data_IF_792461567051
#
_entry.id   IF_792461567051
#
_cell.length_a   1.000
_cell.length_b   1.000
_cell.length_c   1.000
_cell.angle_alpha   90.00
_cell.angle_beta   90.00
_cell.angle_gamma   90.00
#
_symmetry.space_group_name_H-M   'P 1'
#
loop_
_entity.id
_entity.type
_entity.pdbx_description
1 polymer ?
#
# COMPACT_ATOMS: atom_id res chain seq x y z
N UNK A 1 -6.10 11.44 -6.88
CA UNK A 1 -6.10 12.84 -6.33
C UNK A 1 -6.41 13.49 -4.97
N UNK A 2 -7.12 13.20 -4.31
CA UNK A 2 -7.47 13.90 -3.41
C UNK A 2 -6.82 13.18 -2.26
N UNK A 3 -6.04 12.17 -1.77
CA UNK A 3 -4.84 11.99 -0.85
C UNK A 3 -3.31 12.62 -0.96
N UNK A 4 -3.37 12.61 -2.45
CA UNK A 4 -2.50 13.39 -2.88
C UNK A 4 -2.44 14.49 -2.08
N UNK A 5 -3.37 15.35 -2.89
CA UNK A 5 -3.11 16.94 -1.77
C UNK A 5 -3.18 16.50 -0.23
N UNK A 6 -3.88 15.81 0.05
CA UNK A 6 -3.78 15.50 1.52
C UNK A 6 -2.64 15.38 2.31
N UNK A 7 -1.62 14.55 1.56
CA UNK A 7 -0.18 14.23 1.72
C UNK A 7 0.82 15.59 1.55
N UNK A 8 0.47 16.34 0.40
CA UNK A 8 1.71 17.69 -0.02
C UNK A 8 0.97 18.95 1.18
N UNK A 9 -0.23 18.63 1.79
CA UNK A 9 -1.01 19.58 2.80
C UNK A 9 -0.17 18.77 3.99
N UNK A 10 -0.43 18.10 4.33
CA UNK A 10 0.79 17.44 5.31
C UNK A 10 1.97 17.64 5.36
N UNK A 11 2.66 17.48 4.43
CA UNK A 11 4.03 17.74 4.21
C UNK A 11 4.57 19.62 4.45
N UNK A 12 3.99 20.11 4.11
CA UNK A 12 3.64 21.56 4.21
C UNK A 12 3.41 21.83 5.65
N UNK A 13 2.82 21.28 6.32
CA UNK A 13 2.27 21.93 7.32
C UNK A 13 3.82 21.04 8.66
N UNK A 14 3.47 19.62 8.50
CA UNK A 14 4.87 18.68 9.09
C UNK A 14 5.03 17.65 8.56
N UNK A 15 6.39 18.47 8.13
CA UNK A 15 7.53 17.39 7.10
C UNK A 15 8.37 16.58 8.12
N UNK A 16 8.36 16.69 9.28
CA UNK A 16 9.13 15.43 9.90
C UNK A 16 8.16 14.80 10.65
N UNK A 17 6.96 14.59 10.49
CA UNK A 17 5.28 13.53 10.92
C UNK A 17 5.78 13.46 12.13
N UNK A 18 6.05 14.83 13.49
CA UNK A 18 6.02 14.86 14.69
C UNK A 18 5.75 15.63 15.07
N UNK A 19 5.34 16.77 14.47
CA UNK A 19 4.06 18.23 14.81
C UNK A 19 2.87 18.51 14.74
N UNK A 20 2.46 18.89 15.33
CA UNK A 20 0.78 19.20 15.61
C UNK A 20 0.56 20.04 14.07
N UNK A 21 -0.58 19.90 13.44
CA UNK A 21 -1.19 20.82 12.62
C UNK A 21 -2.35 20.84 13.02
N UNK A 22 -3.16 22.26 11.95
CA UNK A 22 -3.97 23.13 12.32
C UNK A 22 -5.04 22.16 12.33
N UNK A 23 -6.19 22.01 12.89
CA UNK A 23 -7.37 21.05 13.04
C UNK A 23 -7.96 21.46 11.53
N UNK A 24 -8.03 22.04 10.95
CA UNK A 24 -8.74 21.85 9.14
C UNK A 24 -7.82 21.06 8.42
N UNK A 25 -6.51 20.85 8.80
CA UNK A 25 -6.01 19.64 8.12
C UNK A 25 -5.89 18.43 8.24
N UNK A 26 -6.27 17.86 9.37
CA UNK A 26 -6.81 16.37 10.08
C UNK A 26 -8.09 16.19 9.19
N UNK A 27 -9.12 17.51 9.26
CA UNK A 27 -10.71 17.30 9.08
C UNK A 27 -10.48 17.41 7.57
N UNK A 28 -9.35 17.64 6.47
CA UNK A 28 -8.97 17.60 4.86
C UNK A 28 -8.84 15.99 4.72
N UNK A 29 -8.04 15.83 5.45
CA UNK A 29 -7.72 14.53 5.79
C UNK A 29 -9.06 13.53 5.81
N UNK A 30 -9.43 13.27 6.21
CA UNK A 30 -11.11 12.69 6.78
C UNK A 30 -11.54 13.00 5.41
N UNK A 31 -11.98 14.41 5.09
CA UNK A 31 -12.78 14.58 3.96
C UNK A 31 -12.51 14.28 2.52
N UNK A 32 -10.74 14.20 2.55
CA UNK A 32 -10.35 13.91 1.14
C UNK A 32 -9.76 12.22 1.22
N UNK A 33 -10.05 10.97 2.55
CA UNK A 33 -9.87 9.90 2.43
C UNK A 33 -11.57 9.07 1.96
N UNK A 34 -12.45 10.01 2.87
CA UNK A 34 -14.02 9.89 2.41
C UNK A 34 -14.32 9.82 0.94
N UNK A 35 -13.66 11.03 0.34
CA UNK A 35 -13.83 11.30 -1.32
C UNK A 35 -13.33 10.35 -1.55
N UNK A 36 -12.21 9.99 -1.70
CA UNK A 36 -11.29 8.90 -2.73
C UNK A 36 -11.89 7.73 -2.11
N UNK A 37 -12.53 7.31 -1.24
CA UNK A 37 -13.25 6.04 -1.21
C UNK A 37 -14.25 5.71 -1.64
N UNK A 38 -15.22 6.64 -2.08
CA UNK A 38 -16.76 7.05 -2.67
C UNK A 38 -16.29 6.87 -4.08
N UNK A 39 -15.38 7.96 -4.67
CA UNK A 39 -15.22 8.03 -6.19
C UNK A 39 -15.16 6.81 -6.45
N UNK A 40 -13.92 5.90 -5.79
CA UNK A 40 -13.27 4.75 -5.95
C UNK A 40 -14.36 3.71 -6.21
N UNK A 41 -15.56 3.36 -5.15
CA UNK A 41 -16.54 2.72 -5.35
C UNK A 41 -17.41 2.91 -6.55
N UNK A 42 -17.49 4.61 -6.69
CA UNK A 42 -18.53 5.04 -7.68
C UNK A 42 -18.24 4.08 -9.02
N UNK A 43 -16.76 3.97 -9.38
CA UNK A 43 -15.86 4.13 -10.69
C UNK A 43 -16.67 2.72 -11.11
N UNK A 44 -16.75 1.34 -10.42
CA UNK A 44 -17.41 0.36 -11.05
C UNK A 44 -18.51 0.28 -11.31
N UNK A 45 -19.41 0.81 -10.30
CA UNK A 45 -20.49 0.99 -10.65
C UNK A 45 -21.45 1.67 -11.66
N UNK A 46 -20.21 2.87 -12.23
CA UNK A 46 -20.49 3.67 -13.21
C UNK A 46 -19.90 2.70 -14.60
N UNK A 47 -18.56 2.10 -14.61
CA UNK A 47 -18.60 0.94 -15.58
C UNK A 47 -19.73 -0.19 -15.82
N UNK A 48 -20.05 -0.53 -14.95
CA UNK A 48 -21.33 -1.44 -14.72
C UNK A 48 -23.03 -1.03 -15.64
N UNK A 49 -23.07 0.13 -15.64
CA UNK A 49 -24.28 1.47 -15.86
C UNK A 49 -23.86 1.13 -17.24
N UNK A 50 -22.56 1.86 -17.57
CA UNK A 50 -22.21 2.32 -18.73
C UNK A 50 -21.54 0.13 -19.97
N UNK A 51 -21.98 -0.22 -19.18
CA UNK A 51 -21.12 -1.39 -20.14
C UNK A 51 -19.80 -1.14 -20.28
N UNK A 52 -19.41 -0.50 -19.58
CA UNK A 52 -17.67 -1.33 -19.96
C UNK A 52 -16.67 -1.53 -19.00
N UNK A 53 -17.31 -2.43 -18.00
CA UNK A 53 -16.23 -3.43 -16.90
C UNK A 53 -15.61 -4.02 -18.07
N UNK A 54 -14.24 -3.99 -17.59
CA UNK A 54 -13.08 -4.58 -18.37
C UNK A 54 -11.78 -5.00 -17.68
N UNK A 55 -10.86 -5.92 -17.49
CA UNK A 55 -9.43 -5.76 -16.97
C UNK A 55 -8.76 -4.76 -16.54
N UNK A 56 -8.68 -3.57 -17.79
CA UNK A 56 -8.19 -2.19 -17.38
C UNK A 56 -8.72 -1.75 -16.50
N UNK A 57 -10.19 -1.10 -16.13
CA UNK A 57 -10.66 -0.69 -14.74
C UNK A 57 -9.67 -1.19 -13.71
N UNK A 58 -10.18 -2.85 -13.31
CA UNK A 58 -9.92 -3.58 -12.33
C UNK A 58 -8.22 -3.37 -12.25
N UNK A 59 -7.46 -3.37 -13.48
CA UNK A 59 -6.28 -2.97 -13.20
C UNK A 59 -5.46 -1.10 -12.43
N UNK A 60 -6.67 -0.68 -13.08
CA UNK A 60 -6.39 0.47 -12.76
C UNK A 60 -6.77 0.83 -11.38
N UNK A 61 -7.90 0.34 -10.98
CA UNK A 61 -7.90 0.48 -9.55
C UNK A 61 -7.21 0.18 -8.58
N UNK A 62 -7.17 -1.23 -8.48
CA UNK A 62 -5.90 -1.65 -7.82
C UNK A 62 -4.65 -1.13 -7.46
N UNK A 63 -4.16 -0.74 -8.97
CA UNK A 63 -2.91 0.04 -8.52
C UNK A 63 -2.75 1.58 -8.74
N UNK A 64 -4.31 1.70 -8.45
CA UNK A 64 -3.85 3.61 -7.95
C UNK A 64 -4.23 3.12 -6.06
N UNK A 65 -4.78 2.09 -5.50
CA UNK A 65 -4.86 1.49 -4.26
C UNK A 65 -3.47 1.49 -3.82
N UNK A 66 -2.56 1.02 -4.35
CA UNK A 66 -1.07 0.04 -4.18
C UNK A 66 -0.68 1.45 -4.04
N UNK A 67 -0.51 2.59 -4.80
CA UNK A 67 0.27 3.79 -4.54
C UNK A 67 -0.42 4.58 -3.60
N UNK A 68 -1.79 4.35 -3.26
CA UNK A 68 -2.69 5.54 -2.13
C UNK A 68 -2.22 4.61 -0.78
N UNK A 69 -1.96 3.84 -0.42
CA UNK A 69 -1.76 2.89 0.79
C UNK A 69 -0.54 3.63 0.87
N UNK A 70 0.41 3.59 0.17
CA UNK A 70 1.22 4.27 0.83
C UNK A 70 1.55 5.75 1.27
N UNK A 71 1.07 6.48 0.60
CA UNK A 71 0.86 7.83 0.57
C UNK A 71 -0.19 8.00 1.83
N UNK A 72 -1.71 7.55 2.09
CA UNK A 72 -2.00 7.35 3.03
C UNK A 72 -1.70 7.16 4.60
N UNK A 73 -0.83 5.96 4.43
CA UNK A 73 0.26 5.97 5.98
C UNK A 73 1.04 6.87 6.39
N UNK A 74 1.38 7.73 5.37
CA UNK A 74 2.42 8.80 5.70
C UNK A 74 1.73 9.51 6.52
N UNK A 75 0.49 10.22 5.52
CA UNK A 75 -0.48 11.03 5.92
C UNK A 75 -1.15 10.55 7.55
N UNK A 76 -1.16 9.25 7.66
CA UNK A 76 -1.50 8.60 9.29
C UNK A 76 -0.66 8.86 10.06
N UNK A 77 0.37 8.67 9.52
CA UNK A 77 2.07 9.19 10.57
C UNK A 77 2.30 9.93 10.96
N UNK A 78 1.78 11.32 10.26
CA UNK A 78 1.98 12.97 10.16
C UNK A 78 0.63 12.75 11.17
N UNK A 79 -0.47 12.66 10.94
CA UNK A 79 -1.71 12.67 11.78
C UNK A 79 -1.55 12.05 13.34
N UNK A 80 -0.67 11.29 13.62
CA UNK A 80 -0.66 10.88 14.61
C UNK A 80 1.15 10.86 15.35
N UNK A 81 1.67 12.00 14.76
CA UNK A 81 2.84 12.75 15.26
C UNK A 81 4.24 11.29 15.58
N UNK A 82 3.87 10.30 14.61
CA UNK A 82 4.79 9.36 14.55
C UNK A 82 6.55 9.47 14.57
N UNK A 83 6.74 10.35 13.77
CA UNK A 83 7.98 11.05 13.56
C UNK A 83 8.93 10.40 12.65
N UNK A 84 9.80 11.01 11.79
CA UNK A 84 10.95 9.85 11.48
C UNK A 84 11.55 8.98 12.20
N UNK A 85 10.74 7.97 12.12
CA UNK A 85 10.92 6.64 13.00
C UNK A 85 10.56 5.99 13.11
N UNK A 86 11.05 4.16 13.33
CA UNK A 86 10.63 2.94 13.72
C UNK A 86 9.02 3.03 13.26
N UNK A 87 8.33 3.38 13.83
CA UNK A 87 6.92 3.35 14.63
C UNK A 87 6.22 4.08 12.45
N UNK A 88 6.39 4.68 12.30
CA UNK A 88 6.14 5.23 10.61
C UNK A 88 6.30 4.16 9.68
N UNK A 89 7.74 3.08 10.20
CA UNK A 89 8.03 1.86 8.90
C UNK A 89 7.26 0.64 9.18
N UNK A 90 6.86 0.79 11.03
CA UNK A 90 6.43 -0.44 11.49
C UNK A 90 4.60 -0.35 11.16
N UNK A 91 3.88 0.61 10.71
CA UNK A 91 2.69 1.29 10.23
C UNK A 91 2.82 1.15 8.78
N UNK A 92 4.20 1.44 7.58
CA UNK A 92 4.24 0.98 6.25
C UNK A 92 3.93 -0.40 6.45
N UNK A 93 4.83 -1.34 7.08
CA UNK A 93 4.82 -2.45 7.02
C UNK A 93 3.40 -3.02 7.05
N UNK A 94 2.58 -2.91 7.79
CA UNK A 94 1.06 -3.12 8.37
C UNK A 94 0.07 -3.51 7.11
N UNK A 95 0.40 -1.98 6.46
CA UNK A 95 -0.63 -1.90 5.67
C UNK A 95 -0.16 -2.23 4.28
N UNK A 96 1.06 -2.08 4.17
CA UNK A 96 1.80 -2.89 2.79
C UNK A 96 1.59 -4.35 2.80
N UNK A 97 2.15 -4.65 3.72
CA UNK A 97 2.17 -6.33 3.90
C UNK A 97 0.53 -6.66 3.54
N UNK A 98 -0.21 -6.18 4.09
CA UNK A 98 -1.87 -6.63 3.91
C UNK A 98 -2.12 -6.43 2.61
N UNK A 99 -1.72 -5.49 2.27
CA UNK A 99 -2.18 -5.37 0.61
C UNK A 99 -1.60 -6.58 -0.07
N UNK A 100 -0.35 -6.70 0.00
CA UNK A 100 0.43 -7.77 -1.19
C UNK A 100 -0.41 -8.89 -0.51
N UNK A 101 -0.35 -9.95 0.46
CA UNK A 101 -1.19 -10.77 0.97
C UNK A 101 -2.21 -10.74 0.62
N UNK A 102 -3.19 -9.78 0.28
CA UNK A 102 -4.43 -9.92 -0.29
C UNK A 102 -4.31 -10.04 -1.68
N UNK A 103 -3.73 -9.35 -2.25
CA UNK A 103 -3.38 -9.22 -3.71
C UNK A 103 -2.88 -11.16 -4.40
N UNK A 104 -1.54 -11.55 -3.32
CA UNK A 104 -1.35 -12.79 -3.30
C UNK A 104 -2.71 -14.23 -3.25
N UNK A 105 -3.64 -13.74 -2.36
CA UNK A 105 -4.49 -14.33 -2.12
C UNK A 105 -5.79 -14.33 -2.92
N UNK A 106 -6.11 -13.21 -3.60
CA UNK A 106 -6.31 -13.39 -4.96
C UNK A 106 -5.93 -13.95 -6.23
N UNK A 107 -4.56 -13.86 -6.41
CA UNK A 107 -3.70 -14.31 -7.45
C UNK A 107 -4.01 -15.86 -7.87
N UNK A 108 -3.86 -16.76 -6.41
CA UNK A 108 -3.99 -17.42 -6.14
C UNK A 108 -5.48 -18.48 -6.71
N UNK A 109 -6.49 -17.82 -5.70
CA UNK A 109 -7.90 -18.27 -5.66
C UNK A 109 -8.81 -17.87 -6.88
N UNK A 110 -8.27 -16.92 -7.60
CA UNK A 110 -8.85 -16.05 -8.97
C UNK A 110 -10.52 -15.51 -7.82
N UNK A 111 -10.69 -15.05 -6.94
CA UNK A 111 -11.41 -14.34 -6.15
C UNK A 111 -11.46 -13.63 -5.24
N UNK A 112 -11.74 -12.50 -4.97
CA UNK A 112 -11.45 -10.86 -4.37
C UNK A 112 -12.07 -11.14 -3.28
N UNK A 113 -12.25 -11.96 -2.00
CA UNK A 113 -12.58 -11.79 -0.73
C UNK A 113 -12.88 -10.88 -0.21
N UNK A 114 -13.56 -9.63 0.35
CA UNK A 114 -13.69 -9.20 1.05
C UNK A 114 -14.06 -9.80 2.76
N UNK A 115 -13.68 -9.46 3.43
CA UNK A 115 -13.97 -10.06 4.68
C UNK A 115 -15.10 -9.36 5.20
N UNK A 116 -15.97 -9.65 5.79
CA UNK A 116 -16.92 -9.39 7.16
C UNK A 116 -16.58 -8.05 7.36
N UNK A 117 -15.31 -7.44 7.78
CA UNK A 117 -14.90 -6.15 8.20
C UNK A 117 -13.44 -5.97 6.67
N UNK A 118 -14.08 -5.60 6.02
CA UNK A 118 -13.24 -5.47 4.94
C UNK A 118 -11.96 -3.87 5.19
N UNK A 119 -10.25 -4.30 5.19
CA UNK A 119 -9.59 -2.95 4.85
C UNK A 119 -10.71 -1.75 4.13
N UNK A 120 -10.67 -1.91 2.99
CA UNK A 120 -11.33 -0.57 1.87
C UNK A 120 -12.18 -0.09 2.67
N UNK A 121 -13.55 -0.94 3.14
CA UNK A 121 -14.72 -0.09 3.77
C UNK A 121 -14.54 0.17 5.34
N UNK A 122 -14.43 -0.80 6.41
CA UNK A 122 -14.13 0.01 7.36
C UNK A 122 -12.72 0.19 8.11
N UNK A 123 -12.23 -0.12 7.52
CA UNK A 123 -10.58 0.73 7.74
C UNK A 123 -10.68 2.00 7.25
N UNK A 124 -10.76 2.44 6.31
CA UNK A 124 -10.82 4.10 5.75
C UNK A 124 -11.86 4.49 6.70
N UNK A 125 -12.93 4.42 7.02
CA UNK A 125 -14.05 4.56 7.61
C UNK A 125 -13.37 5.05 8.77
N UNK A 126 -12.67 3.80 9.90
CA UNK A 126 -12.01 4.09 10.72
C UNK A 126 -11.26 5.24 10.69
N UNK A 127 -10.14 5.21 9.76
CA UNK A 127 -9.33 6.28 9.57
C UNK A 127 -9.84 8.14 9.59
N UNK A 128 -10.96 7.79 8.73
CA UNK A 128 -11.90 9.18 8.84
C UNK A 128 -12.18 9.49 10.14
N UNK A 129 -12.77 8.48 11.01
CA UNK A 129 -12.81 9.10 12.58
C UNK A 129 -12.15 9.65 13.26
N UNK A 130 -10.96 8.53 12.90
CA UNK A 130 -9.45 9.06 13.89
C UNK A 130 -9.06 10.42 13.40
N UNK A 131 -9.20 10.65 11.92
CA UNK A 131 -8.61 11.92 11.64
C UNK A 131 -9.80 13.25 12.10
N UNK A 132 -11.29 12.65 12.29
CA UNK A 132 -12.19 13.92 12.64
C UNK A 132 -11.74 14.39 14.29
N UNK A 133 -11.68 13.10 14.83
CA UNK A 133 -11.21 13.06 16.02
C UNK A 133 -9.45 13.77 16.60
N UNK A 134 -9.12 14.02 15.72
CA UNK A 134 -7.74 14.39 16.14
C UNK A 134 -8.00 15.79 15.61
N UNK A 135 -8.95 16.21 14.79
CA UNK A 135 -8.76 17.49 14.40
C UNK A 135 -10.10 18.18 15.65
N UNK A 136 -10.85 17.39 16.37
CA UNK A 136 -11.65 17.94 17.53
C UNK A 136 -10.73 18.12 18.55
N UNK A 137 -9.93 17.13 18.74
CA UNK A 137 -8.72 17.13 19.89
C UNK A 137 -7.55 18.05 19.61
N UNK A 138 -7.68 18.57 18.80
CA UNK A 138 -6.84 20.17 18.33
C UNK A 138 -5.31 19.29 18.11
N UNK A 139 -4.83 18.32 17.85
CA UNK A 139 -3.29 17.49 17.43
C UNK A 139 -3.00 16.38 17.78
N UNK A 140 -2.27 16.10 16.81
CA UNK A 140 -1.49 14.38 17.04
C UNK A 140 -0.87 14.12 18.37
N UNK A 141 -0.56 15.24 18.82
CA UNK A 141 -0.28 14.91 20.49
C UNK A 141 -0.99 14.25 21.18
N UNK A 142 -2.24 14.38 20.89
CA UNK A 142 -3.23 13.66 21.95
C UNK A 142 -3.23 11.80 21.90
N UNK A 143 -2.70 11.57 20.62
CA UNK A 143 -2.55 10.05 20.42
C UNK A 143 -1.12 9.62 21.28
N UNK A 144 -0.25 10.52 21.70
CA UNK A 144 0.94 9.90 23.00
C UNK A 144 0.75 10.22 24.30
N UNK A 145 -0.53 10.45 24.93
CA UNK A 145 -1.12 10.15 26.30
C UNK A 145 -1.54 8.90 26.21
N UNK A 146 -1.38 8.20 27.98
CA UNK A 146 -1.32 6.93 28.08
C UNK A 146 -2.96 6.60 27.93
N UNK A 147 -2.81 5.75 27.16
CA UNK A 147 -4.52 5.48 26.55
C UNK A 147 -5.42 4.98 27.73
N UNK A 148 -5.02 4.00 29.15
CA UNK A 148 -5.50 3.36 29.56
C UNK A 148 -6.27 4.63 30.81
N UNK A 149 -5.39 5.31 31.09
CA UNK A 149 -5.45 6.88 31.71
C UNK A 149 -6.27 7.39 31.30
N UNK A 150 -6.35 8.02 30.30
CA UNK A 150 -7.24 8.99 29.53
C UNK A 150 -8.43 8.59 28.91
N UNK A 151 -9.07 7.20 29.02
CA UNK A 151 -9.99 6.94 29.21
C UNK A 151 -10.39 6.53 30.55
N UNK A 152 -10.05 6.25 31.30
CA UNK A 152 -10.29 6.63 33.02
C UNK A 152 -10.49 5.10 33.16
N UNK A 153 -9.35 4.43 32.89
CA UNK A 153 -9.48 3.10 33.60
C UNK A 153 -8.49 2.95 34.75
N UNK A 154 -8.91 3.07 36.16
CA UNK A 154 -7.95 2.91 37.05
C UNK A 154 -6.74 1.73 36.97
N UNK A 155 -5.85 2.07 37.59
CA UNK A 155 -4.21 1.18 37.18
C UNK A 155 -4.72 -0.45 38.35
N UNK A 156 -5.17 -1.33 37.11
CA UNK A 156 -4.88 -2.76 38.35
C UNK A 156 -3.75 -2.94 38.78
N UNK A 157 -3.84 -4.04 40.26
CA UNK A 157 -2.26 -3.99 40.85
C UNK A 157 -1.86 -5.24 40.07
N UNK A 158 -2.35 -5.87 39.05
CA UNK A 158 -1.72 -7.10 38.07
C UNK A 158 -0.67 -6.27 37.26
N UNK A 159 -1.28 -5.03 36.67
CA UNK A 159 -0.41 -4.72 35.63
C UNK A 159 1.00 -3.27 36.02
N UNK A 160 1.73 -3.97 35.29
CA UNK A 160 2.83 -2.95 35.30
C UNK A 160 2.67 -1.23 34.62
N UNK A 161 3.26 -0.29 35.61
CA UNK A 161 3.81 0.88 35.27
C UNK A 161 3.94 1.04 33.65
N UNK A 162 4.87 0.53 32.93
CA UNK A 162 5.10 0.47 31.64
C UNK A 162 3.58 0.28 30.55
N UNK A 163 3.37 -1.54 30.70
CA UNK A 163 1.94 -1.22 30.16
C UNK A 163 1.01 -0.32 30.75
N UNK A 164 0.96 0.23 31.60
CA UNK A 164 -0.63 1.38 31.73
C UNK A 164 -0.25 2.21 31.36
N UNK A 165 0.89 3.09 31.33
CA UNK A 165 1.40 3.94 30.65
C UNK A 165 1.92 4.25 29.56
N UNK A 166 1.49 3.02 28.53
CA UNK A 166 1.79 3.18 26.94
C UNK A 166 0.68 3.79 26.29
N UNK A 167 1.09 4.98 25.30
CA UNK A 167 0.37 5.80 24.83
C UNK A 167 -0.40 4.92 23.97
N UNK A 168 -1.54 5.94 23.22
CA UNK A 168 -2.61 5.07 22.37
C UNK A 168 -1.92 4.54 21.39
N UNK A 169 -0.63 5.44 20.50
CA UNK A 169 0.51 5.17 19.46
C UNK A 169 0.78 3.59 19.59
N UNK A 170 1.27 3.32 20.58
CA UNK A 170 1.82 2.00 20.76
C UNK A 170 0.71 0.78 20.87
N UNK A 171 -0.72 0.89 21.97
CA UNK A 171 -1.34 0.13 21.59
C UNK A 171 -2.16 -0.04 20.43
N UNK A 172 -2.13 1.41 18.83
CA UNK A 172 -2.36 1.17 17.93
C UNK A 172 -1.44 0.25 17.17
N UNK A 173 0.22 0.12 17.10
CA UNK A 173 0.96 -0.46 16.66
C UNK A 173 0.34 -2.18 17.11
N UNK A 174 0.22 -2.84 18.42
CA UNK A 174 -0.12 -4.20 18.93
C UNK A 174 -1.31 -4.29 18.11
N UNK A 175 -2.61 -3.43 18.62
CA UNK A 175 -3.85 -3.94 17.70
C UNK A 175 -3.53 -4.46 16.39
N UNK A 176 -2.74 -3.21 15.56
CA UNK A 176 -2.00 -3.40 13.85
C UNK A 176 -1.47 -5.33 14.22
N UNK A 177 -0.54 -5.33 14.97
CA UNK A 177 0.38 -6.68 14.94
C UNK A 177 -0.53 -7.56 14.79
N UNK A 178 -1.74 -7.55 15.59
CA UNK A 178 -2.59 -8.59 15.73
C UNK A 178 -3.53 -8.89 14.51
N UNK A 179 -4.18 -7.85 14.23
CA UNK A 179 -5.20 -7.96 12.82
C UNK A 179 -4.22 -8.16 11.60
N UNK A 180 -3.07 -8.13 11.77
CA UNK A 180 -1.91 -8.18 10.47
C UNK A 180 -1.70 -9.91 10.74
N UNK A 181 -1.55 -10.37 12.10
CA UNK A 181 -1.21 -12.12 11.83
C UNK A 181 -2.58 -12.30 11.47
N UNK A 182 -3.71 -11.78 12.24
CA UNK A 182 -5.01 -12.62 12.07
C UNK A 182 -5.30 -12.87 10.05
N UNK A 183 -5.14 -11.09 9.39
CA UNK A 183 -5.48 -11.08 8.12
C UNK A 183 -4.30 -12.09 7.35
N UNK A 184 -2.76 -12.22 7.68
CA UNK A 184 -2.14 -13.15 6.77
C UNK A 184 -2.44 -14.21 7.17
N UNK A 185 -2.66 -15.04 8.37
CA UNK A 185 -3.06 -16.54 8.62
C UNK A 185 -4.87 -16.89 7.63
N UNK A 186 -5.70 -15.88 7.63
CA UNK A 186 -6.75 -16.30 7.10
C UNK A 186 -6.55 -16.19 5.71
N UNK A 187 -6.01 -15.30 4.87
CA UNK A 187 -5.28 -15.67 3.89
C UNK A 187 -4.76 -16.63 2.91
N UNK A 188 -3.77 -17.51 4.25
CA UNK A 188 -2.59 -18.63 3.97
C UNK A 188 -4.07 -19.59 4.18
N UNK A 189 -4.76 -19.50 4.85
CA UNK A 189 -5.80 -20.76 5.38
C UNK A 189 -6.68 -20.87 3.77
N UNK A 190 -7.37 -19.69 3.21
CA UNK A 190 -8.11 -19.71 2.53
C UNK A 190 -7.69 -19.82 0.76
N UNK A 191 -6.17 -19.35 0.79
CA UNK A 191 -5.62 -20.33 -0.56
C UNK A 191 -5.70 -21.42 -0.64
N UNK A 192 -4.92 -22.07 0.43
CA UNK A 192 -4.68 -23.57 0.72
C UNK A 192 -6.02 -24.27 0.77
N UNK A 193 -7.40 -24.12 1.40
CA UNK A 193 -8.49 -24.38 0.93
C UNK A 193 -9.04 -24.53 -0.11
N UNK A 194 -8.95 -23.32 -1.05
CA UNK A 194 -9.55 -23.48 -2.74
C UNK A 194 -8.63 -24.46 -3.08
N UNK A 195 -7.05 -24.32 -3.01
CA UNK A 195 -5.82 -25.50 -4.34
C UNK A 195 -6.59 -26.73 -3.78
N UNK A 196 -6.88 -27.20 -2.34
CA UNK A 196 -7.28 -28.44 -2.17
C UNK A 196 -8.46 -28.58 -2.73
N UNK A 197 -9.37 -27.86 -2.90
CA UNK A 197 -10.81 -28.21 -3.51
C UNK A 197 -10.15 -28.40 -4.87
N UNK A 198 -9.74 -28.05 -5.88
CA UNK A 198 -8.96 -27.92 -7.14
C UNK A 198 -8.36 -28.78 -7.43
N UNK A 199 -7.89 -29.90 -5.99
CA UNK A 199 -6.96 -30.69 -6.14
C UNK A 199 -5.58 -30.31 -6.86
N UNK A 200 -5.35 -29.06 -6.38
CA UNK A 200 -3.89 -28.75 -6.71
C UNK A 200 -3.21 -28.39 -5.18
N UNK A 201 -1.76 -28.60 -5.26
CA UNK A 201 -0.90 -28.55 -4.63
C UNK A 201 -0.96 -27.76 -3.39
N UNK A 202 -1.52 -27.23 -1.88
CA UNK A 202 -1.30 -26.31 -1.54
C UNK A 202 -0.64 -25.02 -1.02
N UNK A 203 0.73 -26.10 -0.97
CA UNK A 203 2.47 -25.53 -0.19
C UNK A 203 3.17 -24.46 -1.06
N UNK A 204 2.88 -24.96 -2.80
CA UNK A 204 3.51 -24.28 -3.54
C UNK A 204 3.52 -22.34 -3.59
N UNK A 205 1.63 -21.83 -3.36
CA UNK A 205 1.67 -20.86 -3.22
C UNK A 205 2.52 -19.75 -2.52
N UNK A 206 2.71 -20.53 -1.23
CA UNK A 206 3.85 -19.60 0.02
C UNK A 206 5.04 -19.25 -0.75
N UNK A 207 5.62 -19.98 -1.32
CA UNK A 207 6.17 -19.52 -2.21
C UNK A 207 5.99 -18.32 -2.61
N UNK A 208 5.03 -17.18 -3.21
CA UNK A 208 4.95 -16.70 -3.84
C UNK A 208 5.04 -15.40 -2.57
N UNK A 209 4.79 -15.69 -0.99
CA UNK A 209 5.46 -14.91 0.01
C UNK A 209 6.82 -14.35 0.36
N UNK A 210 7.46 -15.40 -0.49
CA UNK A 210 9.38 -14.82 -0.15
C UNK A 210 9.61 -13.69 -1.07
N UNK A 211 9.26 -12.79 -1.65
CA UNK A 211 9.42 -11.14 -2.25
C UNK A 211 8.74 -10.28 -1.17
N UNK A 212 7.82 -10.85 -0.38
CA UNK A 212 7.68 -9.88 0.67
C UNK A 212 8.23 -10.12 1.78
N UNK A 213 8.57 -11.15 2.05
CA UNK A 213 10.09 -11.50 3.05
C UNK A 213 11.43 -10.81 2.76
N UNK A 214 11.77 -11.14 1.62
CA UNK A 214 12.92 -10.12 1.45
C UNK A 214 12.67 -8.57 1.18
N UNK A 215 11.56 -8.23 0.81
CA UNK A 215 11.79 -6.40 0.99
C UNK A 215 11.73 -6.29 2.33
N UNK A 216 11.09 -7.26 3.20
CA UNK A 216 11.01 -6.37 4.74
C UNK A 216 12.01 -6.72 5.49
N UNK A 217 12.82 -7.72 5.26
CA UNK A 217 14.18 -7.87 5.58
C UNK A 217 15.13 -6.56 5.10
N UNK A 218 15.33 -6.43 3.78
CA UNK A 218 16.21 -5.57 3.34
C UNK A 218 15.74 -3.79 3.45
N UNK A 219 14.53 -3.89 4.17
CA UNK A 219 13.97 -2.22 4.05
C UNK A 219 14.73 -1.99 5.88
N UNK A 220 14.38 -3.07 6.67
CA UNK A 220 14.91 -2.74 8.12
C UNK A 220 16.23 -2.93 8.39
N UNK A 221 16.68 -3.52 7.89
CA UNK A 221 18.69 -4.16 7.51
C UNK A 221 19.08 -2.90 7.05
N UNK A 222 18.91 -2.03 6.08
CA UNK A 222 19.45 -0.81 5.19
C UNK A 222 19.22 0.27 6.34
N UNK A 223 18.02 0.52 6.94
CA UNK A 223 17.49 1.46 7.65
C UNK A 223 18.23 1.43 8.72
N UNK A 224 18.70 0.05 9.75
CA UNK A 224 19.55 0.13 10.66
C UNK A 224 21.06 0.46 10.98
N UNK A 225 21.43 0.00 9.33
CA UNK A 225 22.92 0.08 8.90
C UNK A 225 23.05 1.49 8.85
N UNK A 226 21.52 2.45 8.50
CA UNK A 226 21.68 3.82 8.21
C UNK A 226 21.16 4.64 8.57
N UNK A 227 20.98 4.84 10.55
CA UNK A 227 20.18 5.59 11.01
C UNK A 227 19.52 7.09 10.56
N UNK A 228 20.80 7.83 9.81
CA UNK A 228 20.45 8.71 9.40
C UNK A 228 19.09 8.72 8.28
N UNK A 229 19.15 7.68 7.54
CA UNK A 229 17.87 7.77 6.82
C UNK A 229 16.55 7.98 7.28
N UNK A 230 16.61 6.69 8.20
CA UNK A 230 15.51 6.83 9.16
C UNK A 230 14.90 8.21 9.75
N UNK A 231 15.93 8.62 10.64
CA UNK A 231 15.93 9.34 11.40
C UNK A 231 15.77 11.02 10.54
N UNK A 232 16.40 11.21 9.39
CA UNK A 232 15.71 12.59 8.65
C UNK A 232 15.25 12.23 7.34
N UNK A 233 15.29 11.25 6.63
CA UNK A 233 14.57 10.88 4.76
C UNK A 233 13.89 9.90 4.97
N UNK A 234 12.86 9.33 6.31
CA UNK A 234 11.76 8.03 6.17
C UNK A 234 10.86 8.95 5.27
N UNK A 235 10.53 9.95 4.82
CA UNK A 235 9.80 10.68 3.61
C UNK A 235 10.09 10.09 2.69
N UNK A 236 11.01 10.11 2.12
CA UNK A 236 11.51 10.18 0.74
C UNK A 236 11.85 8.27 0.48
N UNK A 237 12.13 7.83 1.64
CA UNK A 237 12.18 6.79 1.64
C UNK A 237 11.31 5.78 1.98
N UNK A 238 10.11 6.37 2.49
CA UNK A 238 8.98 5.69 2.37
C UNK A 238 8.60 5.45 1.06
N UNK A 239 8.45 6.71 0.67
CA UNK A 239 7.62 6.80 -0.79
C UNK A 239 8.42 5.54 -1.84
N UNK A 240 9.51 5.33 -1.90
CA UNK A 240 10.81 4.49 -2.46
C UNK A 240 9.85 3.18 -2.10
N UNK A 241 9.84 2.61 -0.29
CA UNK A 241 9.35 1.71 0.10
C UNK A 241 7.88 1.37 -0.93
N UNK A 242 7.12 2.05 -0.69
CA UNK A 242 5.55 2.45 -1.35
C UNK A 242 5.74 2.09 -2.82
N UNK A 243 6.52 3.15 -3.60
CA UNK A 243 6.61 2.33 -4.80
C UNK A 243 7.22 0.91 -5.03
N UNK A 244 8.10 0.31 -4.35
CA UNK A 244 8.56 -0.83 -4.54
C UNK A 244 7.12 -1.98 -3.99
N UNK A 245 6.46 -1.52 -3.29
CA UNK A 245 4.95 -2.83 -3.24
C UNK A 245 4.22 -2.46 -4.06
N UNK A 246 3.70 -0.81 -4.39
CA UNK A 246 2.58 -0.63 -5.49
C UNK A 246 3.22 -1.78 -7.03
N UNK A 247 4.90 -1.43 -7.30
CA UNK A 247 5.04 -2.12 -8.63
C UNK A 247 5.10 -3.80 -8.35
N UNK A 248 5.27 -4.61 -6.92
CA UNK A 248 5.20 -5.57 -6.65
C UNK A 248 3.40 -6.23 -7.10
N UNK A 249 2.46 -5.60 -6.57
CA UNK A 249 1.41 -5.97 -6.27
C UNK A 249 0.50 -5.32 -7.87
N UNK A 250 0.75 -4.67 -8.58
CA UNK A 250 0.79 -4.10 -9.79
C UNK A 250 1.03 -5.26 -10.90
N UNK A 251 2.01 -6.11 -10.16
CA UNK A 251 2.84 -7.17 -11.46
C UNK A 251 1.86 -8.47 -10.79
N UNK A 252 1.18 -8.84 -9.75
CA UNK A 252 0.58 -9.32 -9.03
C UNK A 252 -0.65 -9.74 -9.87
N UNK A 253 -1.48 -8.61 -9.94
CA UNK A 253 -2.53 -7.95 -10.30
C UNK A 253 -2.76 -8.73 -12.38
N UNK A 254 -1.46 -8.26 -12.82
CA UNK A 254 -1.47 -7.89 -14.03
C UNK A 254 -1.28 -9.79 -14.16
N UNK A 255 -0.34 -10.59 -13.45
CA UNK A 255 -0.31 -11.80 -13.64
C UNK A 255 -1.54 -12.87 -13.20
N UNK A 256 -2.80 -12.08 -12.66
CA UNK A 256 -4.46 -12.34 -12.25
C UNK A 256 -4.85 -12.61 -13.69
N UNK A 257 -4.79 -11.12 -13.98
CA UNK A 257 -5.93 -10.61 -15.14
C UNK A 257 -5.36 -11.52 -16.80
N UNK A 258 -4.12 -11.69 -16.45
CA UNK A 258 -3.28 -12.66 -17.75
C UNK A 258 -2.54 -13.66 -17.84
N UNK A 259 -3.27 -14.34 -16.46
CA UNK A 259 -3.16 -15.82 -16.35
C UNK A 259 -1.73 -16.35 -16.63
N UNK A 260 -0.76 -15.15 -16.54
CA UNK A 260 0.32 -15.75 -16.26
C UNK A 260 1.27 -16.11 -15.35
N UNK A 261 2.17 -16.55 -15.19
CA UNK A 261 3.37 -17.04 -13.71
C UNK A 261 3.44 -15.46 -12.62
N UNK A 262 3.47 -16.26 -11.23
CA UNK A 262 3.54 -15.64 -10.27
C UNK A 262 4.64 -14.57 -10.26
N UNK A 263 4.72 -13.11 -10.34
CA UNK A 263 6.14 -12.79 -10.00
C UNK A 263 6.89 -12.65 -9.08
N UNK A 264 7.84 -13.02 -8.94
CA UNK A 264 9.16 -13.49 -8.25
C UNK A 264 10.20 -12.16 -7.25
N UNK A 265 9.95 -11.88 -8.89
CA UNK A 265 11.07 -10.34 -8.58
C UNK A 265 10.36 -9.00 -8.46
N UNK A 266 11.45 -8.38 -7.94
CA UNK A 266 11.49 -6.77 -8.19
C UNK A 266 12.36 -6.04 -8.38
N UNK A 267 12.83 -5.68 -9.67
CA UNK A 267 13.77 -5.03 -9.63
C UNK A 267 14.67 -4.01 -8.85
N UNK A 268 13.49 -3.13 -8.47
CA UNK A 268 14.00 -2.18 -7.35
C UNK A 268 15.11 -2.94 -5.98
N UNK A 269 14.79 -3.82 -5.99
CA UNK A 269 15.28 -4.14 -5.04
C UNK A 269 17.05 -4.98 -5.01
N UNK A 270 17.12 -4.95 -5.76
CA UNK A 270 18.72 -5.23 -6.30
C UNK A 270 19.82 -3.87 -6.39
N UNK A 271 19.43 -2.42 -6.40
CA UNK A 271 20.13 -1.62 -5.60
C UNK A 271 20.02 -1.78 -4.40
N UNK A 272 18.81 -1.73 -3.78
CA UNK A 272 18.76 -1.54 -2.21
C UNK A 272 19.39 -2.77 -1.63
N UNK A 273 19.45 -4.24 -1.82
CA UNK A 273 20.42 -5.16 -1.53
C UNK A 273 21.75 -5.03 -1.80
N UNK A 274 22.41 -4.00 -2.71
CA UNK A 274 23.79 -3.77 -2.82
C UNK A 274 23.85 -2.66 -1.79
N UNK A 275 23.26 -1.62 -1.46
CA UNK A 275 22.85 -0.80 -0.52
C UNK A 275 23.17 -1.21 1.25
N UNK A 276 22.52 -2.36 1.15
CA UNK A 276 22.32 -3.22 2.46
C UNK A 276 23.78 -3.98 2.38
N UNK A 277 24.14 -4.72 1.65
CA UNK A 277 25.79 -5.42 1.46
C UNK A 277 26.53 -4.56 1.95
N UNK A 278 26.92 -3.19 0.73
CA UNK A 278 27.82 -2.11 0.93
C UNK A 278 28.07 -1.39 2.33
N UNK A 279 26.78 -1.92 3.38
CA UNK A 279 26.80 -1.01 4.43
C UNK A 279 27.40 -1.98 5.46
N UNK A 280 26.56 -3.07 5.11
CA UNK A 280 27.38 -4.48 5.81
C UNK A 280 28.84 -4.88 6.03
N UNK A 281 29.09 -5.13 4.80
CA UNK A 281 30.81 -5.26 4.56
C UNK A 281 31.61 -4.32 5.36
N UNK A 282 31.51 -2.41 5.39
CA UNK A 282 32.21 -1.72 6.14
C UNK A 282 32.16 -2.35 7.71
N UNK A 283 30.86 -2.82 8.71
CA UNK A 283 30.43 -3.02 9.73
C UNK A 283 31.13 -4.41 9.87
N UNK A 284 31.28 -5.30 8.85
CA UNK A 284 32.54 -6.46 9.37
C UNK A 284 33.97 -6.33 8.88
N UNK A 285 34.00 -5.79 8.96
CA UNK A 285 35.68 -5.37 8.47
C UNK A 285 36.01 -5.70 6.81
N UNK A 286 35.08 -6.19 5.86
CA UNK A 286 35.46 -6.65 4.36
C UNK A 286 36.01 -5.53 3.69
N UNK A 287 35.62 -3.87 3.97
CA UNK A 287 36.25 -2.67 3.61
C UNK A 287 36.31 -1.96 4.33
N UNK A 288 37.51 -1.18 4.35
CA UNK A 288 37.14 0.24 5.53
C UNK A 288 36.30 1.43 5.72
N UNK A 289 35.69 1.62 4.73
CA UNK A 289 34.58 2.48 4.70
C UNK A 289 33.56 2.15 3.90
N UNK A 290 32.18 1.91 4.07
CA UNK A 290 31.21 1.78 2.52
C UNK A 290 31.65 2.33 1.31
N UNK A 291 31.19 2.34 0.14
CA UNK A 291 31.26 2.81 -1.18
C UNK A 291 30.95 3.62 -1.47
N UNK A 292 29.21 3.59 -0.80
CA UNK A 292 28.34 5.09 -0.82
C UNK A 292 28.92 5.72 0.24
N UNK A 293 29.91 5.76 0.66
CA UNK A 293 30.02 6.40 1.88
C UNK A 293 29.34 6.69 3.07
N UNK A 294 28.96 7.58 3.96
CA UNK A 294 28.33 8.19 4.76
C UNK A 294 27.71 9.36 4.81
N UNK A 295 26.71 9.54 6.00
CA UNK A 295 26.28 10.85 5.38
C UNK A 295 25.41 11.20 3.94
N UNK A 296 26.14 12.35 2.91
CA UNK A 296 25.70 12.85 2.02
C UNK A 296 25.29 11.62 0.65
N UNK A 297 26.68 10.61 1.18
CA UNK A 297 26.82 9.85 0.38
C UNK A 297 25.06 8.38 -0.11
N UNK A 298 25.19 8.01 1.27
CA UNK A 298 24.01 7.26 1.59
C UNK A 298 22.41 8.22 0.91
N UNK A 299 22.56 9.58 1.60
CA UNK A 299 20.91 10.22 1.33
C UNK A 299 21.06 10.61 -0.45
N UNK A 300 21.95 10.74 -1.01
CA UNK A 300 22.21 10.71 -2.44
C UNK A 300 22.05 9.38 -3.02
N UNK A 301 22.36 8.09 -2.47
CA UNK A 301 21.83 6.95 -2.78
C UNK A 301 20.06 6.66 -2.69
N UNK A 302 19.22 7.10 -1.70
CA UNK A 302 18.25 7.36 -0.98
C UNK A 302 17.64 8.02 -1.72
N UNK A 303 17.59 9.21 -2.47
CA UNK A 303 17.14 9.92 -3.08
C UNK A 303 17.23 9.14 -4.74
N UNK A 304 18.57 8.46 -4.46
CA UNK A 304 18.54 7.73 -6.49
C UNK A 304 17.72 7.00 -6.31
N UNK A 305 17.24 5.96 -5.45
CA UNK A 305 16.57 5.26 -5.16
C UNK A 305 15.13 5.04 -5.84
N UNK A 306 14.34 6.54 -4.79
CA UNK A 306 13.33 6.90 -4.77
C UNK A 306 13.00 7.17 -6.89
N UNK A 307 13.87 8.20 -7.09
CA UNK A 307 13.74 8.57 -8.53
C UNK A 307 14.35 7.36 -9.52
N UNK A 308 14.61 6.22 -8.99
CA UNK A 308 14.68 4.69 -10.16
C UNK A 308 13.30 4.38 -9.94
N UNK A 309 12.99 3.97 -8.83
CA UNK A 309 11.82 3.76 -8.58
C UNK A 309 10.68 4.48 -9.37
N UNK A 310 10.31 5.76 -9.18
CA UNK A 310 9.38 6.71 -9.98
C UNK A 310 9.62 6.33 -11.41
N UNK A 311 10.73 5.94 -11.83
CA UNK A 311 10.94 5.43 -13.44
C UNK A 311 10.44 4.56 -13.80
N UNK A 312 10.99 3.53 -12.54
CA UNK A 312 10.26 1.85 -13.00
C UNK A 312 8.91 1.99 -13.22
N UNK A 313 8.62 2.43 -11.98
CA UNK A 313 7.16 2.42 -11.53
C UNK A 313 6.44 3.28 -13.00
N UNK A 314 6.54 4.31 -13.44
CA UNK A 314 6.43 5.21 -14.23
C UNK A 314 6.09 4.80 -15.50
N UNK A 315 7.26 4.05 -16.31
CA UNK A 315 6.99 3.17 -17.26
C UNK A 315 6.43 2.03 -17.12
N UNK A 316 6.19 1.06 -16.45
CA UNK A 316 4.92 -0.13 -16.11
C UNK A 316 3.90 0.97 -15.69
N UNK A 317 3.24 1.43 -15.72
CA UNK A 317 2.07 2.02 -16.16
C UNK A 317 1.69 2.43 -17.13
N UNK A 318 2.94 3.11 -17.36
CA UNK A 318 2.39 3.46 -18.73
C UNK A 318 2.08 2.82 -19.93
N UNK A 319 3.18 1.45 -19.86
CA UNK A 319 3.35 0.45 -20.75
C UNK A 319 2.26 -0.41 -20.62
N UNK A 320 1.39 -0.76 -19.03
CA UNK A 320 0.20 -1.45 -19.44
C UNK A 320 -0.93 -0.83 -19.74
N UNK A 321 -0.81 0.75 -19.35
CA UNK A 321 -2.24 0.90 -20.15
C UNK A 321 -1.96 1.49 -21.56
N UNK A 322 -1.19 2.11 -22.23
CA UNK A 322 -1.00 1.90 -23.30
C UNK A 322 -1.70 0.85 -24.01
N UNK A 323 -0.67 -0.52 -23.75
CA UNK A 323 -0.57 -1.70 -24.32
C UNK A 323 -2.30 -2.09 -24.09
N UNK A 324 -3.02 -2.32 -22.63
CA UNK A 324 -4.27 -2.69 -22.63
C UNK A 324 -5.02 -1.66 -23.80
N UNK A 325 -5.24 -0.60 -23.55
CA UNK A 325 -5.51 0.61 -24.60
C UNK A 325 -5.44 -0.02 -26.07
N UNK A 326 -4.35 0.00 -26.56
CA UNK A 326 -4.37 -0.77 -27.83
C UNK A 326 -4.65 -1.95 -28.21
N UNK A 327 -4.57 -3.19 -27.51
CA UNK A 327 -5.12 -3.98 -27.86
C UNK A 327 -6.68 -4.06 -27.67
N UNK A 328 -7.20 -3.75 -26.58
CA UNK A 328 -8.65 -3.67 -26.57
C UNK A 328 -9.72 -2.71 -27.26
N UNK A 329 -8.65 -1.76 -28.04
CA UNK A 329 -9.12 -0.34 -28.55
C UNK A 329 -10.26 0.15 -27.65
N UNK A 330 -9.59 0.72 -26.57
CA UNK A 330 -10.16 1.39 -25.70
C UNK A 330 -9.60 2.75 -25.23
N UNK A 331 -10.12 4.09 -24.80
CA UNK A 331 -9.43 4.64 -24.41
C UNK A 331 -9.37 4.88 -22.74
N UNK A 332 -8.51 5.45 -22.35
CA UNK A 332 -8.49 4.65 -20.74
C UNK A 332 -9.24 5.85 -20.03
N UNK A 333 -9.54 6.86 -20.22
CA UNK A 333 -10.31 7.88 -19.06
C UNK A 333 -11.22 8.10 -19.84
N UNK A 334 -12.12 8.10 -21.30
CA UNK A 334 -12.78 8.13 -21.80
C UNK A 334 -13.66 7.54 -22.49
N UNK A 335 -14.85 7.04 -22.83
CA UNK A 335 -15.50 5.89 -23.51
C UNK A 335 -15.43 6.13 -24.77
N UNK A 336 -14.56 5.40 -25.52
CA UNK A 336 -14.05 5.39 -27.29
C UNK A 336 -16.05 5.07 -27.70
N UNK A 337 -16.67 4.16 -27.44
CA UNK A 337 -17.97 3.60 -28.36
C UNK A 337 -18.68 3.32 -26.71
N UNK A 338 -19.75 4.25 -27.13
CA UNK A 338 -20.79 4.90 -25.89
C UNK A 338 -21.72 3.28 -26.26
N UNK A 339 -22.29 2.97 -25.11
CA UNK A 339 -23.51 2.25 -25.39
C UNK A 339 -24.80 3.17 -25.37
N UNK A 340 -25.70 3.08 -26.62
CA UNK A 340 -27.01 3.63 -26.98
C UNK A 340 -27.79 2.40 -27.00
N UNK A 341 -28.80 2.60 -26.40
CA UNK A 341 -30.14 1.66 -26.41
C UNK A 341 -30.58 1.16 -27.77
N UNK A 342 -30.68 2.93 -28.14
CA UNK A 342 -31.73 2.49 -30.09
C UNK A 342 -31.11 1.37 -31.05
N UNK A 343 -30.23 1.62 -30.90
CA UNK A 343 -28.87 1.17 -31.58
C UNK A 343 -28.74 -0.34 -31.20
N UNK A 344 -28.92 -1.25 -30.56
CA UNK A 344 -28.97 -2.49 -30.03
C UNK A 344 -30.10 -2.91 -30.16
N UNK A 345 -31.19 -2.40 -30.30
CA UNK A 345 -32.69 -3.01 -30.52
C UNK A 345 -33.19 -3.32 -31.64
N UNK A 346 -31.97 -2.19 -32.69
CA UNK A 346 -32.44 -2.48 -34.29
C UNK A 346 -31.36 -3.22 -34.86
N UNK A 347 -30.40 -3.64 -34.11
CA UNK A 347 -29.31 -4.66 -34.53
C UNK A 347 -29.76 -6.26 -33.92
N UNK A 348 -30.80 -6.71 -33.28
CA UNK A 348 -31.70 -7.54 -32.99
C UNK A 348 -30.93 -8.72 -33.09
N UNK A 349 -30.12 -8.99 -31.68
CA UNK A 349 -29.65 -10.12 -31.57
C UNK A 349 -28.48 -10.91 -32.55
N UNK A 350 -28.04 -10.06 -33.33
CA UNK A 350 -27.03 -10.67 -34.64
C UNK A 350 -25.21 -10.78 -33.50
N UNK A 351 -25.09 -11.62 -33.25
CA UNK A 351 -24.05 -12.12 -32.49
C UNK A 351 -22.71 -11.14 -32.45
N UNK A 352 -22.35 -11.20 -31.09
CA UNK A 352 -21.18 -10.00 -31.15
C UNK A 352 -20.27 -10.86 -31.85
N UNK A 353 -19.78 -10.00 -32.62
CA UNK A 353 -18.30 -10.60 -33.21
C UNK A 353 -17.44 -10.14 -32.07
N UNK A 354 -17.27 -10.38 -30.99
CA UNK A 354 -15.85 -10.44 -30.26
C UNK A 354 -15.25 -10.74 -31.17
N UNK A 355 -14.17 -9.99 -31.81
CA UNK A 355 -13.07 -9.98 -32.51
C UNK A 355 -11.82 -10.76 -31.57
N UNK A 356 -12.01 -11.94 -31.93
CA UNK A 356 -10.88 -13.00 -30.95
C UNK A 356 -10.05 -12.97 -32.14
N UNK A 357 -9.24 -11.50 -31.86
CA UNK A 357 -7.52 -11.52 -32.54
C UNK A 357 -6.75 -12.41 -31.65
N UNK A 358 -6.97 -13.92 -32.27
CA UNK A 358 -5.44 -14.67 -32.12
C UNK A 358 -5.05 -15.34 -30.90
N UNK A 359 -5.72 -16.12 -30.32
CA UNK A 359 -4.75 -17.60 -30.01
C UNK A 359 -3.86 -17.78 -31.18
N UNK A 360 -2.50 -17.65 -30.84
CA UNK A 360 -1.49 -18.79 -31.58
C UNK A 360 -0.58 -18.51 -30.77
#
# INVERSE_FOLDING_TARGET
>A
MFVIINFLTVMWYNPNLDTDCPPWVYASCAIGLFLYQTFDAVDGMQARRTRQSGPLGELFDHSVDACNTGLSVLVFAAAMNMGQSWMTFIALFGSTMTFYVQTWDEYYTQILTLGVISGPVEGILTLCVVYIFTAYMGGGSFWHQPMLETIGVPKPSFLSSQVYNMPFTQWYLVYGAIMLCFAISSSIMHVMKVRRERGQDPFSPLYGLLPLVVIWTLIPAYLYLQPMILENYTIPFGLFVSLVNAYSVGRIIIGHLTQTSFPYQNVLLYPLALGVLDSLGALIGLWSAPVLGYGAGQVGFAFGLLGLAVGVYGSFVFDIITTICDYIDIWCLTIKYPFVEETERKTGGSKRTIVSKKTM
#
